data_IF_482796154973
#
_entry.id   IF_482796154973
#
_cell.length_a   1.000
_cell.length_b   1.000
_cell.length_c   1.000
_cell.angle_alpha   90.00
_cell.angle_beta   90.00
_cell.angle_gamma   90.00
#
_symmetry.space_group_name_H-M   'P 1'
#
loop_
_entity.id
_entity.type
_entity.pdbx_description
1 polymer ?
#
# COMPACT_ATOMS: atom_id res chain seq x y z
N UNK A 1 7.81 13.20 -25.28
CA UNK A 1 8.16 12.57 -24.01
C UNK A 1 7.46 12.45 -23.23
N UNK A 2 7.03 11.98 -22.54
CA UNK A 2 6.27 12.05 -20.70
C UNK A 2 7.15 11.66 -19.92
N UNK A 3 6.93 12.72 -18.68
CA UNK A 3 8.01 13.81 -17.72
C UNK A 3 8.21 11.82 -17.30
N UNK A 4 9.65 12.22 -17.00
CA UNK A 4 10.73 11.06 -15.72
C UNK A 4 10.65 9.88 -16.91
N UNK A 5 10.81 10.00 -17.85
CA UNK A 5 11.21 8.99 -19.24
C UNK A 5 12.79 9.14 -18.60
N UNK A 6 12.97 7.23 -18.65
CA UNK A 6 14.28 6.90 -18.29
C UNK A 6 14.68 7.40 -19.65
N UNK A 7 16.55 7.57 -19.43
CA UNK A 7 17.44 7.92 -20.79
C UNK A 7 18.19 6.60 -20.96
N UNK A 8 18.46 6.25 -22.48
CA UNK A 8 19.07 4.57 -22.87
C UNK A 8 20.34 4.73 -21.66
N UNK A 9 20.68 3.50 -21.25
CA UNK A 9 21.84 3.40 -20.40
C UNK A 9 21.33 3.93 -18.60
N UNK A 10 20.17 4.28 -18.46
CA UNK A 10 20.20 4.15 -17.06
C UNK A 10 20.25 3.08 -16.41
N UNK A 11 20.91 3.05 -15.04
CA UNK A 11 21.06 1.67 -14.79
C UNK A 11 20.04 1.29 -13.66
N UNK A 12 19.06 -0.14 -14.55
CA UNK A 12 17.93 -0.11 -13.84
C UNK A 12 17.30 -1.58 -13.56
N UNK A 13 18.75 -2.28 -13.85
CA UNK A 13 19.22 -3.50 -13.71
C UNK A 13 18.60 -4.29 -12.52
N UNK A 14 18.75 -3.42 -11.02
CA UNK A 14 18.59 -3.87 -9.94
C UNK A 14 17.20 -3.32 -9.35
N UNK A 15 16.14 -3.30 -10.39
CA UNK A 15 14.72 -1.98 -10.00
C UNK A 15 14.10 -3.23 -10.34
N UNK A 16 12.93 -3.07 -9.16
CA UNK A 16 11.49 -3.85 -10.02
C UNK A 16 10.72 -3.12 -10.42
N UNK A 17 10.22 -3.79 -11.63
CA UNK A 17 8.83 -3.01 -12.42
C UNK A 17 7.96 -2.91 -11.34
N UNK A 18 6.69 -2.11 -11.20
CA UNK A 18 5.32 -2.13 -10.41
C UNK A 18 4.14 -2.78 -10.51
N UNK A 19 4.61 -3.31 -12.16
CA UNK A 19 3.70 -3.66 -12.86
C UNK A 19 4.16 -4.32 -14.48
N UNK A 20 2.95 -5.07 -15.17
CA UNK A 20 3.62 -5.97 -16.76
C UNK A 20 4.08 -4.30 -17.03
N UNK A 21 5.07 -4.20 -18.18
CA UNK A 21 5.34 -3.63 -18.85
C UNK A 21 5.34 -4.68 -20.86
N UNK A 22 5.19 -3.54 -21.70
CA UNK A 22 5.07 -3.98 -22.99
C UNK A 22 5.43 -3.11 -23.55
N UNK A 23 6.61 -4.03 -25.09
CA UNK A 23 7.42 -3.61 -26.23
C UNK A 23 6.89 -2.35 -26.17
N UNK A 24 8.02 -1.38 -26.41
CA UNK A 24 8.04 -0.08 -26.77
C UNK A 24 7.12 1.32 -25.62
N UNK A 25 6.64 0.45 -24.90
CA UNK A 25 6.58 1.36 -23.88
C UNK A 25 7.91 2.16 -23.32
N UNK A 26 7.73 3.52 -23.46
CA UNK A 26 8.11 4.75 -22.53
C UNK A 26 8.49 4.02 -20.91
N UNK A 27 9.72 3.66 -20.09
CA UNK A 27 9.45 3.02 -19.21
C UNK A 27 10.51 4.85 -18.32
N UNK A 28 9.20 4.73 -17.27
CA UNK A 28 9.46 5.98 -16.14
C UNK A 28 10.02 5.38 -15.19
N UNK A 29 10.63 6.57 -14.27
CA UNK A 29 10.78 6.52 -12.69
C UNK A 29 9.62 6.08 -11.92
N UNK A 30 8.48 6.38 -12.59
CA UNK A 30 7.18 5.78 -11.90
C UNK A 30 6.87 4.43 -12.24
N UNK A 31 7.22 3.77 -12.82
CA UNK A 31 7.43 2.19 -13.06
C UNK A 31 8.18 1.14 -12.41
N UNK A 32 8.60 1.45 -11.89
CA UNK A 32 9.32 1.01 -10.67
C UNK A 32 8.98 0.86 -9.17
N UNK A 33 9.28 0.03 -8.40
CA UNK A 33 9.07 -0.44 -6.94
C UNK A 33 10.21 0.52 -6.66
N UNK A 34 10.16 1.73 -5.83
CA UNK A 34 10.93 2.45 -5.11
C UNK A 34 10.11 3.04 -3.82
N UNK A 35 10.73 3.24 -2.28
CA UNK A 35 10.64 3.92 -1.64
C UNK A 35 10.42 5.47 -2.01
N UNK A 36 11.44 5.69 -2.94
CA UNK A 36 11.37 7.29 -3.81
C UNK A 36 10.17 7.60 -4.82
N UNK A 37 9.10 6.66 -4.80
CA UNK A 37 7.88 6.70 -5.64
C UNK A 37 6.73 7.22 -5.10
N UNK A 38 7.05 7.58 -3.60
CA UNK A 38 6.21 8.56 -2.64
C UNK A 38 6.13 9.88 -3.39
N UNK A 39 4.93 10.37 -3.32
CA UNK A 39 4.89 11.42 -3.56
C UNK A 39 4.97 12.68 -2.33
N UNK A 40 5.83 13.93 -2.35
CA UNK A 40 5.50 14.50 -1.46
C UNK A 40 5.94 14.58 0.13
N UNK A 41 5.08 14.10 1.18
CA UNK A 41 5.57 14.06 2.88
C UNK A 41 5.30 13.08 3.00
N UNK A 42 4.55 11.51 1.50
CA UNK A 42 4.10 9.96 2.77
C UNK A 42 5.08 9.92 2.88
N UNK A 43 4.99 8.86 3.72
CA UNK A 43 5.78 7.53 4.49
C UNK A 43 5.66 6.35 3.59
N UNK A 44 6.31 5.29 3.94
CA UNK A 44 6.14 4.19 3.14
C UNK A 44 5.71 3.58 4.98
N UNK A 45 4.42 2.82 5.25
CA UNK A 45 4.06 2.53 6.63
C UNK A 45 3.61 0.58 6.25
N UNK A 46 5.01 -0.21 6.52
CA UNK A 46 4.31 -1.29 7.05
C UNK A 46 3.22 -1.34 8.14
N UNK A 47 2.19 -2.17 7.95
CA UNK A 47 1.22 -3.03 9.22
C UNK A 47 0.87 -4.33 8.21
N UNK A 48 0.45 -4.98 9.35
CA UNK A 48 -0.28 -6.37 9.57
C UNK A 48 -1.45 -6.06 9.32
N UNK A 49 -2.38 -6.63 8.65
CA UNK A 49 -3.55 -7.63 8.61
C UNK A 49 -3.89 -8.66 9.03
N UNK A 50 -4.65 -8.69 9.83
CA UNK A 50 -4.66 -10.03 10.18
C UNK A 50 -5.47 -11.09 9.55
N UNK A 51 -6.20 -10.67 8.69
CA UNK A 51 -7.13 -11.67 7.42
C UNK A 51 -6.54 -11.42 6.44
N UNK A 52 -5.50 -12.81 5.81
CA UNK A 52 -4.77 -12.51 4.44
C UNK A 52 -5.11 -12.66 3.38
N UNK A 53 -6.56 -13.36 3.24
CA UNK A 53 -7.20 -13.48 2.91
C UNK A 53 -7.89 -12.26 2.39
N UNK A 54 -8.27 -11.03 2.74
CA UNK A 54 -8.62 -9.40 2.21
C UNK A 54 -6.85 -9.07 1.62
N UNK A 55 -5.87 -9.57 1.71
CA UNK A 55 -5.15 -8.90 1.66
C UNK A 55 -5.06 -9.23 -0.11
N UNK A 56 -5.35 -10.95 -0.20
CA UNK A 56 -5.45 -11.40 -1.89
C UNK A 56 -5.95 -10.58 -2.69
N UNK A 57 -6.93 -10.18 -1.96
CA UNK A 57 -7.92 -8.75 -2.91
C UNK A 57 -7.46 -7.74 -3.93
N UNK A 58 -6.31 -7.08 -2.48
CA UNK A 58 -5.67 -6.03 -3.24
C UNK A 58 -4.76 -6.25 -4.35
N UNK A 59 -4.51 -4.86 -4.58
CA UNK A 59 -3.44 -4.65 -5.60
C UNK A 59 -2.46 -3.99 -5.39
N UNK A 60 -1.47 -3.62 -5.86
CA UNK A 60 -0.73 -2.51 -5.72
C UNK A 60 -1.43 -1.31 -6.35
N UNK A 61 -1.02 0.03 -5.54
CA UNK A 61 -2.01 1.18 -6.40
C UNK A 61 -3.24 0.83 -5.62
N UNK A 62 -3.93 0.00 -4.93
CA UNK A 62 -5.33 0.40 -4.88
C UNK A 62 -5.60 1.63 -3.76
N UNK A 63 -6.46 2.32 -3.66
CA UNK A 63 -7.08 3.49 -2.48
C UNK A 63 -7.89 2.61 -1.26
N UNK A 64 -7.84 2.48 0.20
CA UNK A 64 -8.52 2.08 1.00
C UNK A 64 -8.59 2.98 2.28
N UNK A 65 -9.44 2.51 2.59
CA UNK A 65 -10.11 2.99 4.33
C UNK A 65 -9.59 2.37 4.70
N UNK A 66 -9.02 2.77 5.80
CA UNK A 66 -8.45 1.76 7.47
C UNK A 66 -9.41 2.08 8.40
N UNK A 67 -9.80 0.93 9.39
CA UNK A 67 -10.46 1.34 10.16
C UNK A 67 -9.82 0.49 11.76
N UNK A 68 -9.88 0.67 12.90
CA UNK A 68 -9.54 0.01 13.93
C UNK A 68 -10.98 -0.78 14.55
N UNK A 69 -10.89 -2.22 14.92
CA UNK A 69 -12.07 -2.45 15.35
C UNK A 69 -11.40 -3.21 16.83
N UNK A 70 -12.27 -3.07 17.69
CA UNK A 70 -12.15 -4.03 19.19
C UNK A 70 -12.99 -4.97 18.93
N UNK A 71 -12.57 -6.40 19.91
CA UNK A 71 -13.72 -7.24 19.94
C UNK A 71 -14.63 -7.25 20.48
N UNK A 72 -15.14 -5.95 21.09
CA UNK A 72 -16.51 -5.48 21.69
C UNK A 72 -17.62 -4.83 20.51
N UNK A 73 -18.36 -5.54 20.59
CA UNK A 73 -19.60 -5.66 19.62
C UNK A 73 -20.06 -4.26 19.95
N UNK A 74 -20.18 -3.34 20.86
CA UNK A 74 -20.75 -2.37 21.30
C UNK A 74 -20.40 -1.28 20.79
N UNK A 75 -19.15 -1.19 20.25
CA UNK A 75 -18.56 -0.11 19.34
C UNK A 75 -18.41 -0.25 17.84
N UNK A 76 -18.51 0.51 17.14
CA UNK A 76 -18.51 1.01 15.90
C UNK A 76 -16.92 0.86 15.41
N UNK A 77 -16.47 -0.01 14.33
CA UNK A 77 -14.68 0.24 13.62
C UNK A 77 -14.75 1.99 13.59
N UNK A 78 -13.30 2.42 14.78
CA UNK A 78 -13.27 3.35 14.42
C UNK A 78 -12.52 3.82 12.55
N UNK A 79 -12.32 4.73 11.85
CA UNK A 79 -12.08 4.94 11.12
C UNK A 79 -10.36 6.06 11.04
N UNK A 80 -9.47 4.87 10.57
CA UNK A 80 -7.96 5.85 10.98
C UNK A 80 -7.87 6.72 9.74
N UNK A 81 -7.80 5.77 8.27
CA UNK A 81 -7.41 6.98 7.62
C UNK A 81 -8.51 6.82 6.19
N UNK A 82 -8.29 7.41 5.30
CA UNK A 82 -9.52 7.18 3.80
C UNK A 82 -8.42 7.40 2.97
N UNK A 83 -9.07 6.26 1.54
CA UNK A 83 -8.45 6.52 0.24
C UNK A 83 -6.38 6.10 0.28
N UNK A 84 -6.05 5.92 1.48
CA UNK A 84 -4.27 5.47 1.64
C UNK A 84 -4.23 4.45 0.35
N UNK A 85 -2.92 5.04 -0.05
CA UNK A 85 -2.15 3.95 -1.26
C UNK A 85 -1.98 2.98 -1.18
N UNK A 86 -2.26 1.39 -1.60
CA UNK A 86 -1.43 0.49 -1.32
C UNK A 86 0.06 0.27 -2.11
N UNK A 87 1.14 0.24 -1.22
CA UNK A 87 2.30 0.64 -2.47
C UNK A 87 2.99 -0.59 -2.91
N UNK A 88 3.42 -1.61 -1.34
CA UNK A 88 3.73 -2.72 -1.54
C UNK A 88 2.92 -4.35 -1.19
N UNK A 89 2.65 -5.55 -1.44
CA UNK A 89 1.88 -6.39 -0.94
C UNK A 89 2.90 -7.81 -1.04
N UNK A 90 2.71 -8.37 0.08
CA UNK A 90 3.37 -9.71 0.38
C UNK A 90 3.79 -10.66 -0.89
N UNK A 91 4.48 -11.26 -1.30
CA UNK A 91 4.47 -12.37 -2.27
C UNK A 91 3.48 -13.08 -1.50
N UNK A 92 2.69 -13.87 -2.68
CA UNK A 92 1.28 -15.02 -2.23
C UNK A 92 1.98 -15.91 -1.47
N UNK A 93 3.23 -16.34 -1.75
CA UNK A 93 3.71 -17.58 -0.77
C UNK A 93 3.98 -16.99 0.90
N UNK A 94 3.99 -15.74 0.95
CA UNK A 94 4.26 -15.15 2.38
C UNK A 94 3.16 -15.06 3.17
N UNK A 95 2.16 -15.27 2.91
CA UNK A 95 0.75 -14.61 3.67
C UNK A 95 0.86 -16.28 4.53
N UNK A 96 0.20 -15.62 5.76
CA UNK A 96 0.61 -16.74 6.99
C UNK A 96 -0.54 -16.54 7.90
N UNK A 97 -1.31 -17.72 8.55
CA UNK A 97 -2.55 -17.38 9.41
C UNK A 97 -2.37 -16.49 10.43
N UNK A 98 -1.30 -15.82 10.35
CA UNK A 98 -1.01 -14.53 11.26
C UNK A 98 -1.02 -13.42 10.74
N UNK A 99 -2.26 -13.24 9.41
CA UNK A 99 -1.95 -12.24 8.50
C UNK A 99 -0.93 -12.54 7.53
N UNK A 100 -1.31 -10.91 6.70
CA UNK A 100 0.22 -10.63 5.74
C UNK A 100 0.27 -8.88 5.76
N UNK A 101 1.45 -8.84 5.75
CA UNK A 101 2.19 -7.09 5.66
C UNK A 101 1.50 -6.87 4.38
N UNK A 102 1.22 -5.38 4.76
CA UNK A 102 0.62 -4.18 3.83
C UNK A 102 1.74 -3.09 3.70
N UNK A 103 2.00 -2.67 2.93
CA UNK A 103 2.76 -1.68 3.06
C UNK A 103 2.06 -0.23 2.32
N UNK A 104 1.70 0.89 2.74
CA UNK A 104 0.22 1.99 2.61
C UNK A 104 1.65 3.38 2.37
N UNK A 105 1.13 4.04 1.44
CA UNK A 105 1.15 5.33 1.71
C UNK A 105 0.50 6.49 2.44
N UNK A 106 1.13 6.95 3.60
CA UNK A 106 0.27 7.91 4.62
C UNK A 106 1.17 8.79 4.74
N UNK A 107 0.94 9.90 4.98
CA UNK A 107 1.45 11.20 5.92
C UNK A 107 1.50 11.00 7.13
N UNK A 108 2.46 11.80 7.97
CA UNK A 108 2.90 11.05 9.40
C UNK A 108 1.63 11.19 10.24
N UNK A 109 1.14 11.99 10.15
CA UNK A 109 -0.04 12.40 11.07
C UNK A 109 -1.24 10.72 10.95
N UNK A 110 -1.19 10.24 9.90
CA UNK A 110 -1.66 8.88 9.56
C UNK A 110 -1.35 7.89 10.32
N UNK A 111 0.29 7.86 9.87
CA UNK A 111 1.27 6.64 10.58
C UNK A 111 1.35 6.44 11.84
N UNK A 112 1.09 7.93 12.97
CA UNK A 112 1.04 7.79 13.96
C UNK A 112 -0.34 7.00 14.89
N UNK A 113 -1.27 7.55 14.05
CA UNK A 113 -2.46 7.12 14.94
C UNK A 113 -2.86 6.04 14.31
N UNK A 114 -2.39 5.33 12.96
CA UNK A 114 -2.48 3.72 13.02
C UNK A 114 -1.85 2.90 14.05
N UNK A 115 -0.04 3.42 13.77
CA UNK A 115 1.12 2.92 14.84
C UNK A 115 0.07 2.82 16.48
N UNK A 116 -0.59 4.08 17.01
CA UNK A 116 -1.45 3.72 18.15
C UNK A 116 -2.44 2.48 17.78
N UNK A 117 -3.17 2.77 17.11
CA UNK A 117 -4.53 1.54 16.60
C UNK A 117 -4.05 0.38 16.86
N UNK A 118 -2.32 -0.32 16.23
CA UNK A 118 -2.20 -1.74 15.75
C UNK A 118 -1.46 -1.81 17.30
N UNK A 119 -1.22 -0.69 18.32
CA UNK A 119 -0.76 -1.83 19.64
C UNK A 119 -2.17 -2.61 20.52
N UNK A 120 -3.49 -2.19 20.35
CA UNK A 120 -4.75 -2.02 21.18
C UNK A 120 -5.66 -3.04 19.81
N UNK A 121 -5.65 -2.87 18.61
CA UNK A 121 -7.18 -2.69 18.08
C UNK A 121 -6.92 -4.20 16.69
N UNK A 122 -7.65 -4.57 16.49
CA UNK A 122 -7.41 -4.96 14.77
C UNK A 122 -7.66 -3.97 13.74
N UNK A 123 -6.61 -4.28 12.71
CA UNK A 123 -7.05 -3.36 11.51
C UNK A 123 -7.41 -4.06 10.51
N UNK A 124 -8.58 -3.65 9.79
CA UNK A 124 -9.21 -4.01 8.68
C UNK A 124 -9.45 -2.94 8.06
N UNK A 125 -10.07 -3.39 6.74
CA UNK A 125 -9.90 -2.66 5.32
C UNK A 125 -11.21 -2.12 4.65
N UNK A 126 -11.30 -1.27 4.12
CA UNK A 126 -12.82 -1.12 3.04
C UNK A 126 -12.19 -0.59 1.99
N UNK A 127 -12.08 -1.43 0.20
CA UNK A 127 -11.79 -0.97 -0.61
C UNK A 127 -12.56 -0.13 -1.08
N UNK A 128 -12.41 1.35 -1.83
CA UNK A 128 -12.88 2.59 -2.73
C UNK A 128 -12.92 2.08 -3.82
N UNK A 129 -13.94 2.40 -4.25
CA UNK A 129 -14.39 2.01 -5.76
C UNK A 129 -13.69 3.54 -6.07
N UNK A 130 -12.75 3.37 -7.50
CA UNK A 130 -12.37 4.55 -8.16
C UNK A 130 -13.64 5.51 -8.61
N UNK A 131 -13.58 6.52 -7.79
CA UNK A 131 -14.63 7.26 -8.24
C UNK A 131 -13.96 8.61 -9.03
N UNK A 132 -13.25 8.61 -10.20
CA UNK A 132 -13.13 9.57 -10.99
C UNK A 132 -14.01 10.59 -11.75
#
# INVERSE_FOLDING_TARGET
MPSGALRPGAEVAKRVLAGPVRSGEPLTDARFLSPSALAGDLLAYPLRLDDAEIVSLLHVGDRIDLYAATSTAADSANQLARAVSVVTLPARSAASSSGALVVIAARSDVVSRVAQATANTRITVALTPDTS
#
